data_IF_669414387826
#
_entry.id   IF_669414387826
#
_cell.length_a   1.000
_cell.length_b   1.000
_cell.length_c   1.000
_cell.angle_alpha   90.00
_cell.angle_beta   90.00
_cell.angle_gamma   90.00
#
_symmetry.space_group_name_H-M   'P 1'
#
loop_
_entity.id
_entity.type
_entity.pdbx_description
1 polymer ?
#
# COMPACT_ATOMS: atom_id res chain seq x y z
N UNK A 1 -15.18 -21.03 2.78
CA UNK A 1 -15.91 -19.61 1.95
C UNK A 1 -15.12 -19.00 1.46
N UNK A 2 -15.19 -18.56 0.97
CA UNK A 2 -13.72 -17.47 0.31
C UNK A 2 -14.91 -15.51 0.32
N UNK A 3 -14.12 -14.75 1.60
CA UNK A 3 -14.54 -13.61 1.65
C UNK A 3 -13.82 -12.43 0.98
N UNK A 4 -14.79 -12.04 1.18
CA UNK A 4 -14.22 -10.07 0.40
C UNK A 4 -14.51 -9.20 1.44
N UNK A 5 -14.01 -8.34 1.74
CA UNK A 5 -14.02 -7.40 2.74
C UNK A 5 -14.29 -5.87 1.76
N UNK A 6 -14.99 -5.42 1.48
CA UNK A 6 -15.25 -4.38 0.28
C UNK A 6 -15.68 -2.88 1.05
N UNK A 7 -14.82 -2.06 1.23
CA UNK A 7 -15.04 -0.51 1.52
C UNK A 7 -16.50 -0.11 1.15
N UNK A 8 -17.08 0.84 1.84
CA UNK A 8 -18.01 1.04 1.09
C UNK A 8 -17.96 2.74 0.30
N UNK A 9 -17.15 3.17 -0.44
CA UNK A 9 -16.27 4.61 -0.92
C UNK A 9 -16.22 5.66 0.19
N UNK A 10 -15.44 5.66 0.88
CA UNK A 10 -15.69 6.80 2.03
C UNK A 10 -16.99 6.57 2.64
N UNK A 11 -17.73 5.84 2.63
CA UNK A 11 -18.62 5.53 3.66
C UNK A 11 -18.37 5.35 5.12
N UNK A 12 -19.13 4.98 5.61
CA UNK A 12 -18.70 4.24 7.33
C UNK A 12 -18.80 3.10 7.26
N UNK A 13 -18.67 2.37 6.42
CA UNK A 13 -18.50 0.87 6.68
C UNK A 13 -17.75 0.20 5.55
N UNK A 14 -17.32 -1.13 5.75
CA UNK A 14 -17.04 -2.06 4.70
C UNK A 14 -18.00 -3.52 4.92
N UNK A 15 -18.77 -3.41 3.90
CA UNK A 15 -19.28 -4.68 3.53
C UNK A 15 -18.30 -6.17 3.83
N UNK A 16 -18.61 -7.35 4.42
CA UNK A 16 -18.27 -8.14 4.23
C UNK A 16 -19.01 -9.56 3.69
N UNK A 17 -18.21 -9.67 2.36
CA UNK A 17 -18.98 -10.69 1.73
C UNK A 17 -18.86 -12.09 1.07
N UNK A 18 -19.52 -12.93 1.02
CA UNK A 18 -19.34 -13.92 -0.10
C UNK A 18 -18.73 -13.53 -1.23
N UNK A 19 -17.04 -14.05 -1.51
CA UNK A 19 -16.93 -13.72 -2.60
C UNK A 19 -17.93 -14.27 -3.87
N UNK A 20 -18.20 -15.73 -3.79
CA UNK A 20 -18.86 -16.38 -5.30
C UNK A 20 -19.90 -15.98 -5.74
N UNK A 21 -20.81 -16.04 -4.52
CA UNK A 21 -22.47 -15.44 -4.56
C UNK A 21 -22.46 -13.63 -4.66
N UNK A 22 -21.36 -12.88 -3.72
CA UNK A 22 -22.05 -11.44 -3.79
C UNK A 22 -22.72 -11.12 -3.18
N UNK A 23 -23.11 -12.04 -1.70
CA UNK A 23 -24.12 -11.66 -0.58
C UNK A 23 -23.66 -11.49 0.93
N UNK A 24 -23.86 -10.40 1.00
CA UNK A 24 -23.51 -9.54 2.20
C UNK A 24 -23.74 -10.04 3.42
N UNK A 25 -22.77 -11.17 4.09
CA UNK A 25 -22.61 -11.79 5.16
C UNK A 25 -23.01 -10.58 6.53
N UNK A 26 -22.05 -9.67 6.34
CA UNK A 26 -21.84 -8.48 7.67
C UNK A 26 -21.57 -7.31 7.30
N UNK A 27 -21.74 -6.27 8.31
CA UNK A 27 -20.37 -4.94 7.50
C UNK A 27 -20.01 -4.77 9.03
N UNK A 28 -18.66 -4.28 9.07
CA UNK A 28 -18.10 -3.44 10.06
C UNK A 28 -17.92 -1.97 9.71
N UNK A 29 -18.28 -1.21 10.96
CA UNK A 29 -18.44 0.39 10.85
C UNK A 29 -17.63 1.44 11.89
N UNK A 30 -16.18 1.29 11.52
CA UNK A 30 -15.40 2.18 11.84
C UNK A 30 -16.02 3.22 12.16
N UNK A 31 -16.75 3.75 11.26
CA UNK A 31 -16.59 5.26 10.54
C UNK A 31 -15.89 6.34 10.53
N UNK A 32 -14.88 5.60 9.40
CA UNK A 32 -13.38 6.42 8.98
C UNK A 32 -13.48 6.57 7.93
N UNK A 33 -14.75 6.83 7.19
CA UNK A 33 -14.79 6.80 5.45
C UNK A 33 -13.85 5.60 4.77
N UNK A 34 -14.59 4.56 4.73
CA UNK A 34 -13.71 3.17 4.29
C UNK A 34 -13.17 3.38 3.20
N UNK A 35 -11.85 2.77 2.48
CA UNK A 35 -11.65 3.05 1.83
C UNK A 35 -10.37 1.68 1.74
N UNK A 36 -8.75 2.12 2.14
CA UNK A 36 -7.98 0.46 1.80
C UNK A 36 -8.10 -0.40 2.62
N UNK A 37 -7.92 -1.57 1.94
CA UNK A 37 -8.04 -2.94 2.53
C UNK A 37 -7.03 -3.51 2.74
N UNK A 38 -6.33 -3.88 3.16
CA UNK A 38 -5.08 -5.19 3.39
C UNK A 38 -5.56 -7.18 4.22
N UNK A 39 -5.63 -7.93 3.43
CA UNK A 39 -5.40 -8.80 4.29
C UNK A 39 -3.83 -9.12 4.80
N UNK A 40 -4.34 -9.89 5.82
CA UNK A 40 -2.93 -10.50 6.60
C UNK A 40 -2.63 -11.97 5.82
N UNK A 41 -1.50 -11.99 5.58
CA UNK A 41 -1.03 -13.37 4.75
C UNK A 41 -1.13 -14.23 5.30
N UNK A 42 -1.55 -14.76 6.85
CA UNK A 42 -1.87 -15.54 7.49
C UNK A 42 -3.79 -15.78 7.38
N UNK A 43 -4.06 -15.17 6.94
CA UNK A 43 -5.58 -14.86 7.02
C UNK A 43 -6.47 -14.30 8.00
N UNK A 44 -5.86 -14.66 9.15
CA UNK A 44 -6.89 -13.85 10.50
C UNK A 44 -7.20 -12.48 10.23
N UNK A 45 -6.98 -11.66 10.02
CA UNK A 45 -6.54 -10.15 10.20
C UNK A 45 -7.04 -9.82 8.86
N UNK A 46 -7.61 -8.40 8.96
CA UNK A 46 -7.89 -7.73 7.92
C UNK A 46 -7.62 -6.22 8.26
N UNK A 47 -6.84 -5.37 8.08
CA UNK A 47 -6.71 -4.14 8.09
C UNK A 47 -7.47 -3.41 7.22
N UNK A 48 -8.47 -2.42 7.98
CA UNK A 48 -9.06 -1.27 7.60
C UNK A 48 -8.87 0.09 7.56
N UNK A 49 -8.18 0.78 6.23
CA UNK A 49 -7.90 2.21 6.70
C UNK A 49 -9.11 2.81 5.75
N UNK A 50 -9.47 4.16 6.92
CA UNK A 50 -10.28 5.15 6.19
C UNK A 50 -9.95 6.72 5.93
N UNK A 51 -10.63 7.28 4.97
CA UNK A 51 -9.79 8.94 4.85
C UNK A 51 -9.43 9.79 6.04
N UNK A 52 -10.89 9.30 6.83
CA UNK A 52 -11.30 10.45 7.90
C UNK A 52 -10.61 9.72 9.37
N UNK A 53 -9.79 9.25 9.50
CA UNK A 53 -9.32 8.25 10.70
C UNK A 53 -8.03 8.68 11.07
N UNK A 54 -6.85 8.55 12.06
CA UNK A 54 -5.89 8.67 12.21
C UNK A 54 -5.68 6.89 13.13
N UNK A 55 -6.89 6.30 13.04
CA UNK A 55 -6.66 4.79 13.36
C UNK A 55 -6.40 3.61 12.67
N UNK A 56 -5.85 2.99 12.29
CA UNK A 56 -5.78 1.49 11.75
C UNK A 56 -7.13 0.40 12.54
N UNK A 57 -7.86 -0.26 11.55
CA UNK A 57 -8.99 -0.64 12.36
C UNK A 57 -8.16 -2.20 12.04
N UNK A 58 -8.24 -3.12 13.17
CA UNK A 58 -7.57 -4.44 12.69
C UNK A 58 -9.31 -5.25 13.03
N UNK A 59 -9.57 -6.29 11.76
CA UNK A 59 -10.56 -6.63 11.99
C UNK A 59 -10.55 -8.35 11.95
N UNK A 60 -10.75 -9.33 12.53
CA UNK A 60 -10.51 -11.11 12.94
C UNK A 60 -11.44 -11.17 11.81
N UNK A 61 -10.87 -11.99 11.09
CA UNK A 61 -11.40 -12.58 9.85
C UNK A 61 -12.40 -14.34 10.50
N UNK A 62 -12.71 -14.29 11.62
CA UNK A 62 -13.41 -15.32 11.82
C UNK A 62 -14.56 -14.95 12.53
N UNK A 63 -14.82 -13.98 13.25
CA UNK A 63 -16.06 -13.30 13.59
C UNK A 63 -16.38 -11.99 12.55
N UNK A 64 -15.36 -11.39 11.74
CA UNK A 64 -15.77 -10.55 11.11
C UNK A 64 -16.23 -9.35 11.72
N UNK A 65 -15.71 -8.77 12.95
CA UNK A 65 -15.76 -7.84 13.94
C UNK A 65 -14.24 -7.25 13.67
N UNK A 66 -14.56 -5.56 13.89
CA UNK A 66 -13.63 -5.16 14.55
C UNK A 66 -12.84 -5.68 16.21
N UNK A 67 -11.74 -5.99 16.05
CA UNK A 67 -11.03 -6.43 17.01
C UNK A 67 -10.19 -5.63 18.25
N UNK A 68 -9.30 -4.72 17.54
CA UNK A 68 -8.61 -3.54 18.14
C UNK A 68 -8.30 -2.48 16.80
N UNK A 69 -7.35 -1.09 17.40
CA UNK A 69 -7.08 -0.34 16.54
C UNK A 69 -5.26 0.05 16.43
N UNK A 70 -4.87 0.51 15.67
CA UNK A 70 -3.31 0.81 15.63
C UNK A 70 -3.69 2.34 15.11
N UNK A 71 -2.07 3.09 16.51
CA UNK A 71 -2.22 4.52 16.48
C UNK A 71 -2.84 4.90 17.72
N UNK A 72 -3.07 6.39 17.93
CA UNK A 72 -3.59 7.16 16.49
C UNK A 72 -1.81 7.19 16.15
N UNK A 73 -1.86 7.38 14.87
CA UNK A 73 -1.16 8.04 13.78
C UNK A 73 -1.15 9.87 13.92
N UNK A 74 -0.01 10.32 13.43
CA UNK A 74 -0.66 11.97 13.20
C UNK A 74 -1.77 12.55 12.29
N UNK A 75 -2.40 11.92 11.70
CA UNK A 75 -3.67 12.15 10.73
C UNK A 75 -3.73 10.96 10.18
N UNK A 76 -5.11 11.71 9.09
CA UNK A 76 -5.51 10.22 8.96
C UNK A 76 -5.00 9.56 7.38
N UNK A 77 -5.28 8.48 7.56
CA UNK A 77 -4.69 7.45 6.90
C UNK A 77 -5.16 6.96 5.23
N UNK A 78 -3.44 7.23 4.49
CA UNK A 78 -4.29 7.50 2.96
C UNK A 78 -3.18 5.64 3.10
N UNK A 79 -3.10 5.44 1.75
CA UNK A 79 -2.28 3.93 1.28
C UNK A 79 -2.04 3.71 2.35
N UNK A 80 -1.54 2.26 3.23
CA UNK A 80 -0.40 1.89 3.58
C UNK A 80 0.14 0.14 3.05
N UNK A 81 0.84 -0.11 3.93
CA UNK A 81 1.72 -1.82 3.69
C UNK A 81 2.09 -2.63 5.09
N UNK A 82 2.43 -3.25 5.20
CA UNK A 82 2.69 -4.28 6.11
C UNK A 82 3.66 -4.88 5.73
N UNK A 83 4.47 -5.36 6.60
CA UNK A 83 5.47 -6.71 6.69
C UNK A 83 4.65 -8.33 6.71
N UNK A 84 5.51 -9.08 6.01
CA UNK A 84 4.63 -10.54 5.83
C UNK A 84 4.49 -11.20 6.84
N UNK A 85 4.72 -11.17 8.22
CA UNK A 85 4.75 -11.63 9.21
C UNK A 85 3.42 -10.65 10.35
N UNK A 86 3.20 -9.96 9.90
CA UNK A 86 2.04 -9.36 10.23
C UNK A 86 2.10 -8.42 11.38
N UNK A 87 3.08 -7.77 12.30
CA UNK A 87 3.88 -6.85 13.17
C UNK A 87 4.05 -5.58 13.18
N UNK A 88 4.30 -4.57 12.12
CA UNK A 88 4.62 -3.39 11.16
C UNK A 88 3.65 -3.29 9.96
N UNK A 89 2.95 -2.07 10.63
CA UNK A 89 2.46 -1.46 9.40
C UNK A 89 3.23 -0.42 8.71
N UNK A 90 3.16 0.02 7.86
CA UNK A 90 3.85 1.38 7.18
C UNK A 90 2.62 2.37 6.36
N UNK A 91 2.30 3.51 7.22
CA UNK A 91 0.96 4.46 6.51
C UNK A 91 1.31 5.60 5.99
N UNK A 92 1.15 5.90 4.93
CA UNK A 92 0.63 7.52 4.57
C UNK A 92 -0.30 7.71 5.42
N UNK A 93 -0.49 8.87 5.34
CA UNK A 93 -0.86 10.08 6.04
C UNK A 93 -1.34 11.81 5.64
N UNK A 94 -2.14 12.29 5.24
CA UNK A 94 -2.10 13.39 5.32
C UNK A 94 -1.24 14.43 6.10
N UNK A 95 -0.44 15.41 4.85
CA UNK A 95 0.20 16.27 5.42
C UNK A 95 1.60 15.83 5.60
N UNK A 96 2.04 14.82 5.37
CA UNK A 96 3.30 14.23 5.32
C UNK A 96 3.72 13.72 4.08
N UNK A 97 5.23 13.72 3.62
CA UNK A 97 5.60 13.62 2.34
C UNK A 97 6.62 12.76 3.34
N UNK A 98 6.45 11.29 3.00
CA UNK A 98 6.97 10.48 4.34
C UNK A 98 5.57 9.38 4.80
N UNK A 99 5.94 8.62 6.06
CA UNK A 99 5.09 7.82 5.93
C UNK A 99 5.55 7.40 7.86
N UNK A 100 4.65 6.98 8.81
CA UNK A 100 4.76 6.53 10.06
C UNK A 100 4.42 5.33 9.96
N UNK A 101 4.95 4.53 11.29
CA UNK A 101 5.10 3.49 11.48
C UNK A 101 4.29 3.10 12.44
N UNK A 102 3.59 1.85 12.75
CA UNK A 102 3.26 1.39 13.60
C UNK A 102 3.49 -0.04 13.94
N UNK A 103 3.10 -0.42 15.36
CA UNK A 103 3.65 -1.96 15.48
C UNK A 103 1.52 -2.59 16.02
N UNK A 104 1.68 -3.94 14.85
CA UNK A 104 0.32 -4.39 14.83
C UNK A 104 -0.32 -5.31 15.92
N UNK A 105 1.36 -5.84 17.09
CA UNK A 105 0.95 -6.47 17.76
C UNK A 105 0.26 -5.49 19.29
N UNK A 106 0.99 -4.16 19.65
CA UNK A 106 1.03 -3.32 20.58
C UNK A 106 -0.05 -2.68 20.33
N UNK A 107 -0.80 -2.03 18.96
CA UNK A 107 -1.55 -1.08 18.39
C UNK A 107 -0.99 0.61 18.39
N UNK A 108 0.53 0.50 19.20
CA UNK A 108 0.89 1.77 19.22
C UNK A 108 1.61 2.25 17.80
N UNK A 109 1.76 3.43 17.51
CA UNK A 109 3.00 4.24 16.65
C UNK A 109 4.28 4.23 17.02
N UNK A 110 5.00 3.88 16.04
CA UNK A 110 6.61 3.77 16.46
C UNK A 110 7.73 4.70 16.21
N UNK A 111 7.23 5.21 15.05
CA UNK A 111 8.00 6.08 14.36
C UNK A 111 7.19 6.87 13.60
N UNK A 112 7.93 7.90 13.03
CA UNK A 112 7.25 8.92 11.85
C UNK A 112 8.78 8.85 10.86
N UNK A 113 8.88 9.15 9.73
CA UNK A 113 9.38 9.14 9.28
C UNK A 113 9.63 10.23 7.76
N UNK A 114 10.31 11.15 7.18
CA UNK A 114 10.05 12.13 6.36
C UNK A 114 11.13 11.89 5.02
N UNK A 115 10.75 12.27 4.16
CA UNK A 115 11.70 12.31 2.88
C UNK A 115 12.28 13.77 3.00
N UNK A 116 13.73 13.08 2.82
CA UNK A 116 14.93 14.14 2.77
C UNK A 116 15.12 14.82 1.30
N UNK A 117 15.45 16.16 1.44
CA UNK A 117 16.37 16.79 0.47
C UNK A 117 14.69 17.07 -0.85
N UNK A 118 13.73 16.98 -0.20
CA UNK A 118 12.84 17.53 -1.36
C UNK A 118 11.68 17.89 -0.62
N UNK A 119 11.24 19.09 -1.41
CA UNK A 119 9.57 19.95 -0.39
C UNK A 119 8.77 18.82 -0.76
N UNK A 120 8.18 19.42 0.57
CA UNK A 120 6.12 19.15 0.59
C UNK A 120 5.46 20.16 -0.25
N UNK A 121 5.13 19.62 -1.28
CA UNK A 121 4.74 20.65 -2.21
C UNK A 121 3.11 20.55 -2.25
N UNK A 122 2.40 21.59 -3.31
CA UNK A 122 1.08 21.03 -3.13
C UNK A 122 0.35 19.84 -3.87
N UNK A 123 -0.95 19.39 -3.35
CA UNK A 123 -1.14 17.96 -3.59
C UNK A 123 -2.16 18.17 -4.62
N UNK A 124 -1.36 17.33 -6.28
CA UNK A 124 -2.63 18.00 -7.49
C UNK A 124 -3.39 16.96 -7.70
N UNK A 125 -2.39 15.85 -7.32
CA UNK A 125 -3.25 14.56 -7.50
C UNK A 125 -3.68 13.61 -6.19
N UNK A 126 -4.27 12.46 -6.27
CA UNK A 126 -4.32 11.49 -5.04
C UNK A 126 -4.62 12.05 -3.69
N UNK A 127 -5.00 13.82 -3.09
CA UNK A 127 -4.86 14.01 -2.22
C UNK A 127 -4.26 14.07 -1.27
N UNK A 128 -3.31 13.48 -1.17
CA UNK A 128 -1.53 13.54 0.25
C UNK A 128 -0.15 13.66 -0.61
N UNK A 129 0.36 14.16 0.03
CA UNK A 129 1.83 14.34 -0.62
C UNK A 129 2.35 13.06 -0.61
N UNK A 130 2.42 11.82 -0.21
CA UNK A 130 3.09 10.56 -0.39
C UNK A 130 1.87 9.77 -0.50
N UNK A 131 1.22 8.75 -1.52
CA UNK A 131 0.53 8.15 -1.82
C UNK A 131 0.37 6.78 -1.75
N UNK A 132 1.41 6.34 -2.77
CA UNK A 132 1.42 4.95 -3.39
C UNK A 132 2.93 4.56 -2.23
N UNK A 133 2.85 3.49 -1.46
CA UNK A 133 3.58 2.71 -0.31
C UNK A 133 3.81 0.92 -0.25
N UNK A 134 4.53 0.68 -0.72
CA UNK A 134 5.25 -1.03 -0.85
C UNK A 134 6.25 -1.44 0.13
N UNK A 135 6.68 -2.57 -0.02
CA UNK A 135 7.46 -3.18 1.00
C UNK A 135 8.14 -4.26 -0.25
N UNK A 136 9.03 -4.20 -0.25
CA UNK A 136 10.10 -5.37 -1.15
C UNK A 136 9.53 -6.86 -0.72
N UNK A 137 9.73 -7.52 -1.46
CA UNK A 137 9.62 -9.00 -1.20
C UNK A 137 10.39 -9.58 -0.05
N UNK A 138 11.73 -9.23 0.20
CA UNK A 138 12.53 -9.05 0.72
C UNK A 138 12.75 -8.43 2.32
N UNK A 139 12.04 -7.61 2.56
CA UNK A 139 11.43 -6.82 3.80
C UNK A 139 12.71 -5.70 4.32
N UNK A 140 13.49 -6.05 2.79
CA UNK A 140 14.72 -4.57 3.03
C UNK A 140 14.53 -3.16 2.89
N UNK A 141 13.28 -3.04 1.65
CA UNK A 141 12.82 -1.78 1.49
C UNK A 141 11.59 -1.45 1.47
N UNK A 142 11.26 -0.19 1.76
CA UNK A 142 10.17 0.62 1.44
C UNK A 142 10.41 1.78 0.70
N UNK A 143 9.37 1.56 -0.47
CA UNK A 143 9.19 2.36 -1.73
C UNK A 143 8.27 3.43 -1.72
N UNK A 144 8.23 4.68 -1.85
CA UNK A 144 7.07 5.49 -1.29
C UNK A 144 7.39 6.47 -2.43
N UNK A 145 5.63 6.26 -2.79
CA UNK A 145 5.67 7.60 -4.53
C UNK A 145 5.87 9.00 -4.16
N UNK A 146 6.27 9.94 -4.57
CA UNK A 146 5.87 11.08 -4.26
C UNK A 146 4.69 12.28 -5.17
N UNK A 147 4.20 12.67 -5.03
CA UNK A 147 3.66 12.96 -6.47
C UNK A 147 3.80 14.43 -7.16
N UNK A 148 4.20 15.32 -6.02
CA UNK A 148 5.06 16.80 -6.44
C UNK A 148 6.39 16.32 -6.78
N UNK A 149 7.08 16.12 -6.36
CA UNK A 149 8.41 16.15 -6.65
C UNK A 149 9.02 15.13 -7.95
N UNK A 150 7.60 14.22 -8.55
CA UNK A 150 7.72 13.28 -9.57
C UNK A 150 8.69 12.40 -9.10
N UNK A 151 9.07 11.34 -7.92
CA UNK A 151 9.74 10.70 -7.65
C UNK A 151 9.28 9.40 -6.73
N UNK A 152 10.14 8.26 -6.67
CA UNK A 152 9.92 6.72 -6.02
C UNK A 152 11.02 7.53 -4.77
N UNK A 153 10.85 7.41 -3.67
CA UNK A 153 12.22 7.41 -2.49
C UNK A 153 11.71 5.71 -2.19
N UNK A 154 12.79 5.60 -2.17
CA UNK A 154 13.83 4.36 -1.27
C UNK A 154 14.28 4.71 -0.20
N UNK A 155 13.86 3.65 0.83
CA UNK A 155 13.90 3.60 2.49
C UNK A 155 14.88 1.92 2.71
N UNK A 156 16.03 1.94 3.72
CA UNK A 156 16.61 0.75 4.10
C UNK A 156 15.33 0.41 5.12
N UNK A 157 14.62 -0.52 4.82
CA UNK A 157 13.59 -0.90 5.96
C UNK A 157 14.12 -2.12 7.09
N UNK A 158 15.87 -2.29 6.75
CA UNK A 158 16.34 -3.72 7.83
C UNK A 158 16.70 -2.77 8.94
N UNK A 159 16.67 -1.75 9.06
CA UNK A 159 16.65 -0.59 9.96
C UNK A 159 15.80 -0.36 10.92
N UNK A 160 15.63 0.50 12.11
CA UNK A 160 14.31 1.25 12.65
C UNK A 160 14.89 2.77 13.39
N UNK A 161 14.15 3.44 12.98
CA UNK A 161 13.12 3.81 11.46
C UNK A 161 13.76 3.69 10.62
N UNK A 162 12.69 3.22 9.34
CA UNK A 162 13.78 2.94 7.75
C UNK A 162 14.43 4.83 7.38
N UNK A 163 15.58 4.36 7.08
CA UNK A 163 16.65 5.65 5.71
C UNK A 163 16.36 5.16 4.34
N UNK A 164 16.05 6.61 4.38
CA UNK A 164 16.07 6.89 3.11
C UNK A 164 17.53 7.06 2.42
N UNK A 165 17.87 6.19 1.32
CA UNK A 165 19.04 5.77 0.49
C UNK A 165 18.79 6.41 -0.97
N UNK A 166 17.87 6.40 -1.25
CA UNK A 166 18.17 7.12 -2.55
C UNK A 166 16.26 7.67 -3.18
N UNK A 167 16.20 7.51 -4.22
CA UNK A 167 14.74 8.91 -5.20
C UNK A 167 15.34 8.17 -6.57
N UNK A 168 14.03 7.61 -7.10
CA UNK A 168 14.25 7.43 -8.39
C UNK A 168 13.05 8.54 -9.52
N UNK A 169 13.70 9.04 -10.47
CA UNK A 169 13.10 9.99 -11.34
C UNK A 169 12.17 9.12 -11.81
N UNK A 170 10.84 9.51 -11.63
CA UNK A 170 9.59 9.07 -12.74
C UNK A 170 8.86 10.36 -13.46
N UNK A 171 7.94 9.95 -14.41
CA UNK A 171 7.19 10.60 -15.10
C UNK A 171 6.16 11.61 -14.74
N UNK A 172 5.18 11.99 -14.70
CA UNK A 172 4.26 12.70 -14.28
C UNK A 172 3.57 12.04 -12.76
N UNK A 173 3.62 12.49 -11.16
CA UNK A 173 2.75 12.43 -10.44
C UNK A 173 2.36 10.83 -10.01
N UNK A 174 3.58 10.21 -9.45
CA UNK A 174 3.36 8.54 -9.29
C UNK A 174 2.37 8.62 -8.13
N UNK A 175 1.04 7.76 -8.50
CA UNK A 175 0.49 7.82 -7.04
C UNK A 175 0.25 6.18 -6.39
N UNK A 176 0.93 5.68 -7.33
CA UNK A 176 1.18 4.11 -6.62
C UNK A 176 2.58 3.31 -7.21
N UNK A 177 2.88 2.30 -6.40
CA UNK A 177 4.64 1.66 -6.59
C UNK A 177 4.09 -0.19 -6.17
N UNK A 178 4.41 -0.82 -7.09
CA UNK A 178 4.08 -2.61 -6.62
C UNK A 178 4.80 -3.17 -6.91
N UNK A 179 5.47 -4.09 -7.04
CA UNK A 179 6.59 -5.03 -7.49
C UNK A 179 5.96 -6.46 -7.92
N UNK A 180 7.04 -6.94 -8.75
CA UNK A 180 6.48 -7.82 -9.34
C UNK A 180 5.91 -9.64 -8.37
N UNK A 181 5.64 -10.54 -8.71
CA UNK A 181 5.51 -11.56 -8.21
C UNK A 181 6.65 -12.48 -7.36
N UNK A 182 8.01 -12.60 -8.44
CA UNK A 182 9.31 -13.00 -7.98
C UNK A 182 10.30 -11.45 -7.19
N UNK A 183 9.67 -10.76 -6.96
CA UNK A 183 10.26 -9.13 -6.69
C UNK A 183 11.78 -8.94 -6.85
N UNK A 184 11.85 -9.02 -8.22
CA UNK A 184 12.78 -8.71 -8.60
C UNK A 184 12.12 -7.58 -9.70
N UNK A 185 11.44 -7.14 -9.94
CA UNK A 185 10.73 -5.65 -10.83
C UNK A 185 10.02 -5.00 -9.81
N UNK A 186 10.12 -3.61 -9.63
CA UNK A 186 9.17 -2.33 -9.26
C UNK A 186 8.43 -1.61 -10.18
N UNK A 187 7.28 -1.95 -10.14
CA UNK A 187 6.05 -0.95 -11.31
C UNK A 187 5.85 0.63 -10.72
N UNK A 188 5.95 1.32 -10.99
CA UNK A 188 5.35 2.62 -11.22
C UNK A 188 3.90 3.05 -11.49
N UNK A 189 3.04 3.35 -10.95
CA UNK A 189 1.71 4.20 -11.70
C UNK A 189 2.15 4.85 -13.07
N UNK A 190 3.29 5.30 -13.61
CA UNK A 190 3.38 6.24 -14.52
C UNK A 190 4.32 5.44 -15.74
N UNK A 191 4.19 4.27 -14.96
CA UNK A 191 4.62 3.09 -16.22
C UNK A 191 6.36 2.83 -16.30
N UNK A 192 6.82 3.45 -15.25
CA UNK A 192 8.57 3.05 -15.06
C UNK A 192 8.26 1.71 -14.15
N UNK A 193 9.33 0.55 -15.39
CA UNK A 193 9.69 -0.67 -14.50
C UNK A 193 11.40 -0.41 -14.06
N UNK A 194 11.26 -0.44 -12.76
CA UNK A 194 12.71 -0.65 -12.22
C UNK A 194 13.46 -2.25 -12.07
N UNK A 195 14.47 -2.11 -11.94
CA UNK A 195 15.12 -3.44 -11.20
C UNK A 195 15.10 -3.37 -9.83
N UNK A 196 14.60 -4.29 -9.06
CA UNK A 196 14.61 -3.96 -7.55
C UNK A 196 16.06 -3.77 -6.67
N UNK A 197 16.58 -4.57 -7.12
CA UNK A 197 18.30 -4.51 -6.94
C UNK A 197 18.64 -3.43 -7.06
N UNK A 198 19.00 -3.22 -7.97
CA UNK A 198 20.12 -1.94 -8.36
C UNK A 198 19.18 -0.79 -8.68
N UNK A 199 18.47 -0.63 -8.63
CA UNK A 199 17.35 0.44 -9.01
C UNK A 199 17.70 1.15 -10.24
N UNK A 200 17.98 0.49 -11.48
CA UNK A 200 18.24 1.23 -12.84
C UNK A 200 16.88 1.05 -13.23
N UNK A 201 16.49 1.66 -13.99
CA UNK A 201 15.52 2.19 -14.84
C UNK A 201 15.58 0.97 -15.90
N UNK A 202 14.79 -0.16 -16.25
CA UNK A 202 15.09 -1.17 -17.28
C UNK A 202 14.05 -0.41 -18.77
N UNK A 203 12.71 0.07 -18.12
CA UNK A 203 11.66 -0.04 -19.58
C UNK A 203 10.75 1.24 -19.28
N UNK A 204 9.89 1.74 -19.75
CA UNK A 204 8.61 2.60 -19.74
C UNK A 204 7.49 2.21 -20.33
N UNK A 205 7.00 1.89 -20.19
CA UNK A 205 5.77 1.58 -20.89
C UNK A 205 4.95 2.70 -21.82
N UNK A 206 4.45 1.69 -22.73
CA UNK A 206 3.80 3.38 -23.71
C UNK A 206 2.57 2.45 -24.24
N UNK A 207 1.76 3.30 -24.81
CA UNK A 207 0.71 2.24 -25.43
C UNK A 207 0.89 2.40 -27.13
N UNK A 208 -0.38 1.70 -27.38
CA UNK A 208 0.20 1.02 -29.01
C UNK A 208 0.33 2.16 -29.85
N UNK A 209 0.45 3.85 -29.41
CA UNK A 209 0.89 5.14 -30.43
C UNK A 209 1.91 5.77 -29.98
N UNK A 210 2.81 5.24 -29.09
CA UNK A 210 3.91 5.47 -28.05
C UNK A 210 3.79 6.71 -27.06
N UNK A 211 2.49 6.67 -26.50
CA UNK A 211 2.09 7.77 -25.50
C UNK A 211 2.26 7.55 -24.25
N UNK A 212 2.86 7.90 -23.17
CA UNK A 212 2.77 7.61 -21.68
C UNK A 212 2.04 6.73 -21.20
N UNK A 213 2.30 5.80 -20.57
CA UNK A 213 1.49 5.09 -20.02
C UNK A 213 1.06 5.64 -18.56
N UNK A 214 -0.48 5.26 -17.83
CA UNK A 214 -0.49 6.31 -17.11
C UNK A 214 -1.71 4.82 -16.39
N UNK A 215 -1.35 4.14 -15.12
CA UNK A 215 -2.49 3.97 -13.90
C UNK A 215 -2.82 3.93 -12.79
N UNK A 216 -3.77 4.03 -12.24
CA UNK A 216 -3.42 4.37 -10.67
C UNK A 216 -3.16 2.84 -10.08
N UNK A 217 -2.88 1.51 -10.09
CA UNK A 217 -2.48 0.75 -9.97
C UNK A 217 -2.12 -0.48 -10.98
N UNK A 218 -0.96 -1.34 -10.77
CA UNK A 218 -0.83 -2.14 -11.29
C UNK A 218 -0.71 -3.30 -10.61
N UNK A 219 -0.82 -4.55 -11.02
CA UNK A 219 -1.19 -6.06 -10.71
C UNK A 219 -0.22 -7.21 -12.05
N UNK A 220 0.80 -7.55 -11.29
CA UNK A 220 1.07 -8.83 -12.33
C UNK A 220 0.42 -10.38 -12.14
N UNK A 221 -0.17 -10.90 -13.12
CA UNK A 221 -0.69 -11.93 -13.30
C UNK A 221 -0.17 -13.34 -14.63
N UNK A 222 -0.04 -14.34 -13.51
CA UNK A 222 0.06 -15.41 -13.89
C UNK A 222 -0.71 -16.18 -14.54
N UNK A 223 -0.91 -16.38 -15.88
CA UNK A 223 -1.53 -17.34 -16.62
C UNK A 223 -0.73 -18.81 -17.69
N UNK A 224 -1.56 -19.55 -17.21
CA UNK A 224 -1.16 -21.22 -18.04
C UNK A 224 -2.38 -21.48 -18.29
N UNK A 225 -2.89 -22.41 -19.27
CA UNK A 225 -3.52 -22.90 -20.04
C UNK A 225 -4.68 -21.85 -20.04
N UNK A 226 -5.24 -20.55 -19.85
CA UNK A 226 -6.07 -19.77 -20.10
C UNK A 226 -6.48 -19.71 -18.53
N UNK A 227 -6.05 -20.36 -17.67
CA UNK A 227 -6.22 -19.93 -15.90
C UNK A 227 -5.12 -18.87 -15.46
N UNK A 228 -5.89 -18.36 -14.26
CA UNK A 228 -5.03 -17.37 -13.05
C UNK A 228 -4.12 -18.28 -12.55
N UNK A 229 -2.77 -18.58 -12.39
CA UNK A 229 -2.54 -19.49 -11.44
C UNK A 229 -1.90 -18.87 -10.27
N UNK A 230 -0.94 -17.53 -10.67
CA UNK A 230 -0.99 -16.62 -10.04
C UNK A 230 -1.04 -15.08 -9.61
N UNK A 231 -1.49 -14.26 -8.85
CA UNK A 231 -1.69 -13.54 -8.90
C UNK A 231 -0.61 -12.35 -7.54
N UNK A 232 -0.32 -11.57 -8.36
CA UNK A 232 0.69 -10.66 -7.34
C UNK A 232 0.41 -9.45 -6.06
N UNK A 233 0.61 -8.70 -5.74
CA UNK A 233 -0.06 -8.13 -4.59
C UNK A 233 -0.37 -6.21 -4.80
N UNK A 234 -1.50 -5.98 -4.97
CA UNK A 234 -1.04 -4.23 -5.00
C UNK A 234 -0.21 -3.33 -4.30
N UNK A 235 -0.51 -3.66 -2.81
CA UNK A 235 -0.28 -2.96 -2.30
C UNK A 235 1.43 -3.76 -1.04
N UNK A 236 1.76 -4.19 -1.93
CA UNK A 236 3.88 -4.54 -2.05
C UNK A 236 3.41 -4.89 -0.50
N UNK A 237 3.28 -6.14 -0.29
CA UNK A 237 3.24 -6.71 1.18
C UNK A 237 4.63 -7.74 1.35
N UNK A 238 4.98 -7.55 2.44
CA UNK A 238 6.35 -8.08 2.61
C UNK A 238 6.39 -9.46 2.63
N UNK A 239 7.08 -10.32 2.27
CA UNK A 239 7.24 -11.90 1.87
C UNK A 239 7.58 -12.72 2.97
N UNK A 240 8.20 -12.15 4.11
CA UNK A 240 8.36 -13.30 4.89
C UNK A 240 7.71 -13.46 6.25
N UNK A 241 7.52 -14.89 6.16
CA UNK A 241 6.59 -15.42 7.15
C UNK A 241 6.83 -15.91 8.42
#
# INVERSE_FOLDING_TARGET
>A
MKILYAPSFEGPFWNVLNAMTGDIITKIEPKSAAHNTIYAPDGKHVYLAGLRSPLLTVADTSTHKAASTVGPFADSIRPFTINGSSTLVFVNINNLLGFEVGDLRTGKKLHRVEVQGFPMGPVARHGCPSHGIAMSLDEKEIWLADGHNGMIHVFDASVMPPKQTTSLKVRDQPGWISFSIDGKFAYSSTGEIFDQKTKRLLHSLTDEKGRAFHSEKLLEIVIDNDKVIRAGNQFGIGGKR
#
